data_IF_813239484557
#
_entry.id   IF_813239484557
#
_cell.length_a   1.000
_cell.length_b   1.000
_cell.length_c   1.000
_cell.angle_alpha   90.00
_cell.angle_beta   90.00
_cell.angle_gamma   90.00
#
_symmetry.space_group_name_H-M   'P 1'
#
loop_
_entity.id
_entity.type
_entity.pdbx_description
1 polymer ?
#
# COMPACT_ATOMS: atom_id res chain seq x y z
N UNK A 1 -55.06 -41.44 27.71
CA UNK A 1 -55.07 -40.01 27.72
C UNK A 1 -53.53 -39.89 28.37
N UNK A 2 -52.56 -40.63 27.45
CA UNK A 2 -51.56 -40.53 28.43
C UNK A 2 -50.77 -38.99 27.73
N UNK A 3 -51.18 -37.73 28.29
CA UNK A 3 -50.72 -36.35 27.85
C UNK A 3 -49.03 -36.26 28.30
N UNK A 4 -48.49 -36.53 27.56
CA UNK A 4 -47.15 -36.37 27.52
C UNK A 4 -47.01 -34.85 27.57
N UNK A 5 -46.85 -34.47 29.07
CA UNK A 5 -45.94 -33.34 29.62
C UNK A 5 -44.79 -32.68 28.69
N UNK A 6 -44.51 -31.99 27.85
CA UNK A 6 -43.19 -31.49 27.65
C UNK A 6 -42.81 -31.01 28.35
N UNK A 7 -41.21 -31.48 28.49
CA UNK A 7 -40.17 -30.90 29.01
C UNK A 7 -39.68 -29.59 29.27
N UNK A 8 -40.29 -28.68 30.13
CA UNK A 8 -39.90 -27.44 30.51
C UNK A 8 -38.17 -26.97 29.96
N UNK A 9 -37.09 -28.02 30.48
CA UNK A 9 -36.05 -27.44 30.14
C UNK A 9 -35.59 -27.94 28.74
N UNK A 10 -36.67 -28.76 27.75
CA UNK A 10 -36.49 -29.26 26.45
C UNK A 10 -36.62 -27.90 25.53
N UNK A 11 -37.72 -26.85 26.00
CA UNK A 11 -37.95 -25.61 25.82
C UNK A 11 -36.78 -24.60 26.04
N UNK A 12 -36.14 -24.87 27.25
CA UNK A 12 -35.05 -23.57 27.47
C UNK A 12 -34.14 -23.98 26.99
N UNK A 13 -33.56 -25.05 26.98
CA UNK A 13 -32.35 -25.32 25.81
C UNK A 13 -32.56 -24.94 24.46
N UNK A 14 -33.62 -25.37 23.51
CA UNK A 14 -33.77 -24.52 22.67
C UNK A 14 -33.47 -23.33 22.12
N UNK A 15 -34.55 -22.55 23.17
CA UNK A 15 -34.16 -21.28 23.21
C UNK A 15 -32.65 -20.36 23.59
N UNK A 16 -31.73 -21.33 24.09
CA UNK A 16 -30.95 -20.55 24.68
C UNK A 16 -29.91 -21.34 23.29
N UNK A 17 -30.19 -22.28 22.65
CA UNK A 17 -29.39 -22.45 21.44
C UNK A 17 -29.79 -21.52 20.50
N UNK A 18 -30.93 -21.06 20.55
CA UNK A 18 -31.22 -19.88 19.28
C UNK A 18 -31.00 -18.92 19.64
N UNK A 19 -30.94 -18.30 21.06
CA UNK A 19 -30.12 -17.12 21.13
C UNK A 19 -28.38 -17.03 20.99
N UNK A 20 -28.14 -18.00 20.93
CA UNK A 20 -26.41 -18.48 20.87
C UNK A 20 -26.26 -18.20 19.35
N UNK A 21 -27.00 -19.27 18.59
CA UNK A 21 -26.96 -18.99 17.22
C UNK A 21 -27.14 -17.47 17.11
N UNK A 22 -27.93 -16.92 17.11
CA UNK A 22 -28.63 -15.35 17.21
C UNK A 22 -27.29 -14.00 17.42
N UNK A 23 -26.79 -14.41 18.44
CA UNK A 23 -25.75 -13.60 19.11
C UNK A 23 -24.39 -13.88 18.53
N UNK A 24 -24.77 -15.22 17.79
CA UNK A 24 -22.80 -15.48 16.93
C UNK A 24 -23.28 -14.64 15.23
N UNK A 25 -24.46 -14.61 15.12
CA UNK A 25 -24.52 -14.23 13.26
C UNK A 25 -24.89 -12.64 13.71
N UNK A 26 -25.34 -11.94 14.93
CA UNK A 26 -25.51 -10.60 15.23
C UNK A 26 -23.52 -10.44 15.48
N UNK A 27 -23.07 -11.13 16.00
CA UNK A 27 -21.01 -11.02 16.36
C UNK A 27 -20.53 -10.83 14.43
N UNK A 28 -20.89 -11.83 14.06
CA UNK A 28 -20.17 -11.64 12.36
C UNK A 28 -21.00 -10.59 12.22
N UNK A 29 -21.89 -10.26 11.82
CA UNK A 29 -22.61 -9.00 11.36
C UNK A 29 -21.74 -7.39 11.68
N UNK A 30 -21.60 -7.72 12.97
CA UNK A 30 -21.04 -6.65 13.23
C UNK A 30 -19.54 -6.58 13.00
N UNK A 31 -18.75 -7.49 12.70
CA UNK A 31 -16.95 -7.77 13.10
C UNK A 31 -17.02 -6.97 11.06
N UNK A 32 -18.01 -7.42 10.08
CA UNK A 32 -18.07 -7.18 8.99
C UNK A 32 -18.45 -5.57 8.49
N UNK A 33 -19.59 -4.78 9.23
CA UNK A 33 -19.43 -3.55 9.38
C UNK A 33 -18.27 -3.15 10.64
N UNK A 34 -18.07 -3.36 11.35
CA UNK A 34 -16.89 -2.51 12.04
C UNK A 34 -15.55 -2.93 11.07
N UNK A 35 -15.24 -3.70 10.23
CA UNK A 35 -14.01 -3.98 9.08
C UNK A 35 -14.27 -2.90 7.68
N UNK A 36 -15.85 -2.82 7.54
CA UNK A 36 -16.04 -1.62 6.40
C UNK A 36 -15.55 -0.29 6.88
N UNK A 37 -16.00 -0.39 8.57
CA UNK A 37 -15.38 0.70 8.81
C UNK A 37 -14.23 1.54 9.00
N UNK A 38 -13.50 0.06 9.30
CA UNK A 38 -12.49 0.25 9.16
C UNK A 38 -11.34 0.75 8.01
N UNK A 39 -11.79 0.01 7.21
CA UNK A 39 -11.33 0.21 5.91
C UNK A 39 -11.64 1.77 4.92
N UNK A 40 -13.18 2.17 5.19
CA UNK A 40 -13.02 3.90 4.61
C UNK A 40 -12.68 4.62 5.48
N UNK A 41 -12.16 4.78 7.05
CA UNK A 41 -11.46 5.72 7.67
C UNK A 41 -9.89 5.66 7.42
N UNK A 42 -10.09 4.45 7.21
CA UNK A 42 -8.35 4.31 6.69
C UNK A 42 -7.71 4.94 5.33
N UNK A 43 -8.87 4.49 4.50
CA UNK A 43 -8.88 5.19 3.32
C UNK A 43 -8.77 6.67 3.07
N UNK A 44 -10.19 7.68 3.96
CA UNK A 44 -10.40 8.41 3.93
C UNK A 44 -9.18 9.49 4.82
N UNK A 45 -8.41 8.73 5.85
CA UNK A 45 -7.48 9.13 6.62
C UNK A 45 -5.95 9.38 5.42
N UNK A 46 -5.81 8.02 5.33
CA UNK A 46 -4.46 8.13 3.89
C UNK A 46 -4.96 9.06 2.67
N UNK A 47 -5.75 9.43 2.64
CA UNK A 47 -6.02 10.12 1.22
C UNK A 47 -6.17 11.79 1.21
N UNK A 48 -6.27 11.95 2.42
CA UNK A 48 -6.35 13.43 3.09
C UNK A 48 -4.90 13.47 3.97
N UNK A 49 -4.23 12.81 4.25
CA UNK A 49 -2.72 13.10 4.66
C UNK A 49 -1.88 13.27 3.82
N UNK A 50 -2.26 12.26 2.09
CA UNK A 50 -1.13 12.64 0.96
C UNK A 50 -1.55 13.43 0.53
N UNK A 51 -2.73 14.10 0.47
CA UNK A 51 -3.20 15.31 -0.29
C UNK A 51 -2.61 16.71 0.29
N UNK A 52 -2.40 16.78 2.22
CA UNK A 52 -1.93 17.64 2.31
C UNK A 52 -0.45 17.53 2.41
N UNK A 53 0.08 16.83 2.67
CA UNK A 53 1.47 16.45 2.78
C UNK A 53 2.09 16.48 1.67
N UNK A 54 1.51 15.92 0.36
CA UNK A 54 2.29 16.74 -0.99
C UNK A 54 1.65 17.98 -1.32
N UNK A 55 0.88 18.62 -0.79
CA UNK A 55 0.40 19.80 -1.32
C UNK A 55 1.88 21.01 -1.58
N UNK A 56 2.67 21.35 -0.83
CA UNK A 56 4.14 21.57 -1.06
C UNK A 56 5.12 21.35 -2.77
N UNK A 57 4.77 19.99 -2.99
CA UNK A 57 5.58 19.40 -4.06
C UNK A 57 4.65 19.56 -4.91
N UNK A 58 3.37 19.72 -4.93
CA UNK A 58 2.51 19.60 -5.93
C UNK A 58 2.21 21.12 -6.60
N UNK A 59 2.37 21.92 -5.88
CA UNK A 59 2.15 23.66 -6.08
C UNK A 59 3.10 24.14 -7.38
N UNK A 60 4.17 22.76 -7.10
CA UNK A 60 5.58 23.47 -8.06
C UNK A 60 5.51 22.82 -9.45
N UNK A 61 4.61 21.01 -9.55
CA UNK A 61 4.39 20.94 -10.75
C UNK A 61 3.29 21.16 -11.83
N UNK A 62 2.50 21.40 -10.74
CA UNK A 62 0.95 21.62 -11.23
C UNK A 62 0.83 22.80 -12.08
N UNK A 63 2.10 23.98 -12.53
CA UNK A 63 2.08 25.15 -13.57
C UNK A 63 1.35 26.56 -12.82
N UNK A 64 0.36 25.94 -12.07
CA UNK A 64 -1.19 26.91 -12.03
C UNK A 64 -2.24 26.41 -12.43
N UNK A 65 -1.93 25.09 -13.17
CA UNK A 65 -3.24 24.59 -14.06
C UNK A 65 -3.64 23.41 -13.55
N UNK A 66 -3.34 22.28 -12.79
CA UNK A 66 -4.31 21.32 -12.84
C UNK A 66 -5.30 21.92 -12.52
N UNK A 67 -6.68 20.86 -12.21
CA UNK A 67 -7.65 21.63 -11.96
C UNK A 67 -8.02 20.71 -10.81
N UNK A 68 -8.83 21.93 -9.58
CA UNK A 68 -9.01 21.90 -8.46
C UNK A 68 -9.29 20.78 -7.64
N UNK A 69 -8.12 20.19 -6.55
CA UNK A 69 -8.45 19.31 -6.22
C UNK A 69 -10.33 18.68 -5.62
N UNK A 70 -10.38 19.91 -5.32
CA UNK A 70 -12.30 19.80 -4.95
C UNK A 70 -13.45 19.63 -5.83
N UNK A 71 -12.76 18.95 -7.21
CA UNK A 71 -13.28 18.23 -8.02
C UNK A 71 -12.95 17.25 -8.27
N UNK A 72 -11.80 16.27 -7.43
CA UNK A 72 -11.14 15.31 -7.36
C UNK A 72 -11.91 14.56 -6.33
N UNK A 73 -11.94 15.29 -4.95
CA UNK A 73 -12.46 15.51 -3.54
C UNK A 73 -14.02 14.86 -3.83
N UNK A 74 -15.27 15.88 -4.79
CA UNK A 74 -15.92 15.45 -5.03
C UNK A 74 -16.23 14.23 -5.94
N UNK A 75 -15.38 13.70 -6.94
CA UNK A 75 -15.42 13.09 -7.62
C UNK A 75 -14.99 11.58 -6.88
N UNK A 76 -14.43 11.53 -5.97
CA UNK A 76 -14.12 10.80 -4.96
C UNK A 76 -14.96 10.42 -4.15
N UNK A 77 -15.84 11.30 -3.49
CA UNK A 77 -17.16 10.97 -2.95
C UNK A 77 -18.21 10.53 -3.56
N UNK A 78 -18.32 10.78 -4.62
CA UNK A 78 -18.99 10.40 -5.64
C UNK A 78 -18.97 8.90 -6.27
N UNK A 79 -17.79 8.15 -6.02
CA UNK A 79 -17.33 7.34 -6.78
C UNK A 79 -17.46 6.38 -5.68
N UNK A 80 -17.11 6.12 -4.14
CA UNK A 80 -17.45 6.07 -2.59
C UNK A 80 -18.77 5.74 -2.24
N UNK A 81 -19.67 7.03 -3.04
CA UNK A 81 -21.72 6.76 -2.36
C UNK A 81 -22.05 5.86 -3.32
N UNK A 82 -21.64 5.63 -5.00
CA UNK A 82 -22.04 4.53 -5.47
C UNK A 82 -20.98 3.03 -5.45
N UNK A 83 -19.86 2.96 -5.06
CA UNK A 83 -19.46 1.64 -4.30
C UNK A 83 -19.89 1.38 -3.28
N UNK A 84 -20.30 1.90 -2.17
CA UNK A 84 -21.27 2.16 -1.20
C UNK A 84 -22.36 1.30 -1.30
N UNK A 85 -23.38 1.96 -2.13
CA UNK A 85 -24.40 1.52 -2.43
C UNK A 85 -24.05 0.23 -3.10
N UNK A 86 -23.53 -0.18 -3.98
CA UNK A 86 -22.96 -1.53 -4.82
C UNK A 86 -22.88 -2.52 -3.63
N UNK A 87 -21.84 -2.16 -2.84
CA UNK A 87 -21.74 -2.97 -1.46
C UNK A 87 -22.85 -3.09 -0.75
N UNK A 88 -23.88 -2.70 -0.86
CA UNK A 88 -24.90 -2.99 0.06
C UNK A 88 -25.82 -3.76 -0.70
N UNK A 89 -25.90 -3.64 -1.88
CA UNK A 89 -26.91 -4.28 -3.35
C UNK A 89 -26.06 -5.93 -2.89
N UNK A 90 -25.01 -6.19 -3.21
CA UNK A 90 -24.30 -7.38 -3.18
C UNK A 90 -24.50 -7.82 -1.68
N UNK A 91 -24.32 -7.51 -0.67
CA UNK A 91 -24.47 -7.48 0.84
C UNK A 91 -26.27 -8.44 1.32
N UNK A 92 -26.88 -7.40 0.29
CA UNK A 92 -28.36 -8.18 0.23
C UNK A 92 -28.40 -9.30 -0.43
N UNK A 93 -27.49 -9.40 -1.44
CA UNK A 93 -27.98 -10.14 -2.29
C UNK A 93 -27.72 -11.73 -1.42
N UNK A 94 -26.37 -11.48 -0.82
CA UNK A 94 -25.69 -13.31 -0.50
C UNK A 94 -26.28 -13.05 1.23
N UNK A 95 -27.02 -12.25 1.58
CA UNK A 95 -27.80 -12.91 3.08
C UNK A 95 -29.56 -13.24 2.42
N UNK A 96 -29.78 -12.90 1.44
CA UNK A 96 -31.12 -13.32 0.74
C UNK A 96 -30.77 -14.63 0.12
N UNK A 97 -30.01 -15.11 -0.26
CA UNK A 97 -29.59 -16.48 -0.80
C UNK A 97 -29.14 -17.23 -0.10
N UNK A 98 -28.61 -16.86 1.10
CA UNK A 98 -28.53 -17.95 2.36
C UNK A 98 -29.75 -17.86 3.15
N UNK A 99 -30.72 -17.38 2.95
CA UNK A 99 -31.91 -17.64 3.57
C UNK A 99 -32.90 -18.29 2.42
N UNK A 100 -32.80 -18.72 1.75
CA UNK A 100 -33.34 -18.85 0.56
C UNK A 100 -32.61 -20.57 0.29
N UNK A 101 -31.12 -20.88 0.59
CA UNK A 101 -30.78 -22.14 0.37
C UNK A 101 -31.17 -23.42 1.41
N UNK A 102 -31.67 -22.62 2.94
CA UNK A 102 -32.14 -23.06 4.17
C UNK A 102 -33.57 -23.51 3.25
N UNK A 103 -33.87 -23.32 2.34
CA UNK A 103 -35.50 -24.52 1.85
C UNK A 103 -35.26 -24.77 0.33
N UNK A 104 -34.36 -24.99 -0.15
CA UNK A 104 -34.58 -25.34 -1.62
C UNK A 104 -33.21 -26.44 -1.51
N UNK A 105 -33.44 -28.14 -1.75
CA UNK A 105 -32.71 -29.43 -1.94
C UNK A 105 -33.38 -29.12 -3.55
N UNK A 106 -32.30 -29.68 -4.20
CA UNK A 106 -32.09 -29.79 -5.90
C UNK A 106 -32.52 -28.32 -6.87
N UNK A 107 -32.02 -27.56 -7.36
CA UNK A 107 -31.45 -27.88 -8.82
C UNK A 107 -30.24 -27.21 -9.33
N UNK A 108 -28.99 -27.52 -9.63
CA UNK A 108 -27.84 -27.39 -10.12
C UNK A 108 -27.77 -26.57 -11.86
N UNK A 109 -27.72 -25.52 -11.54
CA UNK A 109 -27.79 -24.75 -12.91
C UNK A 109 -26.27 -24.09 -13.17
N UNK A 110 -25.70 -24.98 -14.10
CA UNK A 110 -24.24 -24.97 -14.10
C UNK A 110 -23.86 -22.83 -14.96
N UNK A 111 -23.38 -22.16 -13.96
CA UNK A 111 -22.52 -20.66 -14.35
C UNK A 111 -21.65 -20.52 -15.49
N UNK A 112 -21.71 -20.33 -16.58
CA UNK A 112 -21.00 -19.95 -17.89
C UNK A 112 -19.79 -19.71 -17.18
N UNK A 113 -18.25 -20.06 -17.54
CA UNK A 113 -16.97 -19.51 -17.36
C UNK A 113 -16.50 -18.30 -18.31
N UNK A 114 -16.13 -17.69 -18.13
CA UNK A 114 -15.74 -16.14 -18.84
C UNK A 114 -13.87 -16.40 -18.76
N UNK A 115 -13.78 -16.12 -20.22
CA UNK A 115 -12.57 -16.50 -20.30
C UNK A 115 -11.34 -15.49 -19.96
N UNK A 116 -10.83 -16.50 -19.45
CA UNK A 116 -9.93 -15.94 -18.32
C UNK A 116 -8.65 -14.70 -18.71
N UNK A 117 -8.70 -13.60 -19.43
CA UNK A 117 -8.03 -12.69 -19.53
C UNK A 117 -7.23 -12.37 -18.16
N UNK A 118 -5.62 -12.74 -18.16
CA UNK A 118 -5.09 -12.08 -17.18
C UNK A 118 -4.98 -10.85 -16.91
N UNK A 119 -4.86 -10.89 -15.38
CA UNK A 119 -5.15 -9.12 -14.96
C UNK A 119 -3.50 -8.61 -15.09
N UNK A 120 -2.59 -9.61 -15.93
CA UNK A 120 -1.50 -9.22 -15.86
C UNK A 120 -0.94 -8.97 -17.12
N UNK A 121 -1.79 -8.92 -17.59
CA UNK A 121 -2.28 -8.26 -19.77
C UNK A 121 -2.47 -7.01 -19.66
N UNK A 122 -3.67 -6.79 -18.71
CA UNK A 122 -4.42 -5.55 -18.58
C UNK A 122 -3.00 -4.09 -17.95
N UNK A 123 -2.48 -4.81 -17.14
CA UNK A 123 -1.33 -4.20 -16.32
C UNK A 123 -0.25 -4.15 -17.35
N UNK A 124 0.61 -4.50 -18.08
CA UNK A 124 1.61 -4.93 -19.15
C UNK A 124 0.85 -3.69 -20.21
N UNK A 125 -0.18 -4.21 -21.07
CA UNK A 125 -1.00 -2.87 -21.78
C UNK A 125 -0.86 -1.33 -20.77
N UNK A 126 -1.12 -0.98 -19.61
CA UNK A 126 -1.63 -0.03 -18.97
C UNK A 126 -0.05 0.61 -18.92
N UNK A 127 0.75 -0.18 -18.36
CA UNK A 127 2.24 0.38 -18.76
C UNK A 127 2.65 0.97 -20.13
N UNK A 128 2.79 0.21 -20.95
CA UNK A 128 2.98 -0.24 -22.16
C UNK A 128 2.55 1.35 -22.90
N UNK A 129 0.97 1.86 -22.50
CA UNK A 129 -0.04 2.84 -23.20
C UNK A 129 0.86 4.60 -22.25
N UNK A 130 0.99 3.98 -20.93
CA UNK A 130 1.88 5.16 -19.91
C UNK A 130 3.11 5.54 -20.49
N UNK A 131 3.89 4.63 -20.95
CA UNK A 131 5.40 4.86 -21.55
C UNK A 131 5.52 5.51 -22.86
N UNK A 132 4.72 4.80 -23.71
CA UNK A 132 4.13 5.42 -24.89
C UNK A 132 3.15 7.38 -24.89
N UNK A 133 2.45 7.60 -24.15
CA UNK A 133 1.84 8.91 -23.67
C UNK A 133 3.48 9.69 -23.37
N UNK A 134 4.26 9.09 -22.38
CA UNK A 134 5.29 10.15 -21.55
C UNK A 134 6.34 10.32 -22.93
N UNK A 135 6.76 8.96 -23.84
CA UNK A 135 7.34 9.07 -24.93
C UNK A 135 7.04 10.56 -25.93
N UNK A 136 5.93 10.33 -25.85
CA UNK A 136 5.00 11.63 -27.05
C UNK A 136 5.46 13.10 -26.50
N UNK A 137 5.54 13.42 -24.96
CA UNK A 137 5.57 14.14 -24.22
C UNK A 137 6.85 15.14 -24.44
N UNK A 138 8.21 13.47 -24.20
CA UNK A 138 9.61 14.19 -24.14
C UNK A 138 10.27 14.65 -25.75
N UNK A 139 9.35 14.27 -26.95
CA UNK A 139 9.52 14.46 -27.97
C UNK A 139 9.75 15.60 -28.60
N UNK A 140 9.04 16.48 -27.61
CA UNK A 140 8.97 18.06 -28.19
C UNK A 140 9.91 19.43 -27.98
N UNK A 141 11.01 18.94 -26.88
CA UNK A 141 12.18 19.45 -26.51
C UNK A 141 13.40 19.34 -27.11
N UNK A 142 14.09 20.09 -27.90
CA UNK A 142 15.39 20.19 -28.84
C UNK A 142 16.44 19.75 -27.62
N UNK A 143 16.96 18.87 -27.71
CA UNK A 143 18.09 18.85 -26.97
C UNK A 143 19.27 19.66 -26.92
N UNK A 144 19.40 20.34 -25.22
CA UNK A 144 20.50 21.22 -25.12
C UNK A 144 21.80 20.82 -24.77
N UNK A 145 23.26 21.16 -26.09
CA UNK A 145 24.44 20.09 -25.84
C UNK A 145 24.77 19.67 -24.14
N UNK A 146 25.22 18.29 -24.36
CA UNK A 146 25.97 17.87 -22.89
C UNK A 146 26.78 18.69 -22.59
N UNK A 147 26.45 19.15 -20.56
CA UNK A 147 27.88 19.24 -19.64
C UNK A 147 28.15 17.77 -19.00
N UNK A 148 29.34 18.01 -18.24
CA UNK A 148 30.29 17.16 -17.73
C UNK A 148 29.35 16.25 -16.74
N UNK A 149 29.68 14.91 -16.94
CA UNK A 149 29.79 13.67 -15.34
C UNK A 149 29.06 14.62 -14.04
N UNK A 150 27.96 13.86 -13.70
CA UNK A 150 27.40 14.53 -12.81
C UNK A 150 27.94 13.81 -11.74
N UNK A 151 28.19 14.23 -10.09
CA UNK A 151 28.35 13.14 -9.36
C UNK A 151 27.37 11.88 -9.02
N UNK A 152 28.19 11.11 -8.89
CA UNK A 152 27.42 9.95 -7.87
C UNK A 152 26.51 10.45 -6.69
N UNK A 153 25.28 10.41 -6.68
CA UNK A 153 24.69 10.55 -5.93
C UNK A 153 24.95 10.17 -4.17
N UNK A 154 25.65 10.80 -3.42
CA UNK A 154 26.36 10.59 -2.12
C UNK A 154 25.15 10.86 -1.63
N UNK A 155 24.80 9.50 -0.99
CA UNK A 155 23.99 9.06 0.08
C UNK A 155 24.45 9.49 1.09
N UNK A 156 24.29 10.76 1.94
CA UNK A 156 24.90 11.08 3.31
C UNK A 156 24.70 10.45 3.66
N UNK A 157 25.50 10.37 4.62
CA UNK A 157 26.07 9.38 5.99
C UNK A 157 24.44 9.50 6.98
N UNK A 158 23.46 8.77 6.83
CA UNK A 158 22.56 9.54 7.81
C UNK A 158 22.91 9.33 9.43
N UNK A 159 22.85 10.35 9.91
CA UNK A 159 23.68 10.24 11.38
C UNK A 159 22.43 9.61 12.20
N UNK A 160 22.66 8.67 12.95
CA UNK A 160 21.59 8.29 14.34
C UNK A 160 21.36 9.18 15.28
N UNK A 161 20.10 9.58 14.52
CA UNK A 161 19.41 10.92 15.69
C UNK A 161 18.63 10.08 16.19
N UNK A 162 18.59 9.93 17.91
CA UNK A 162 17.51 9.41 19.14
C UNK A 162 16.30 10.47 19.01
N UNK A 163 15.26 10.18 18.83
CA UNK A 163 13.93 10.58 19.23
C UNK A 163 13.85 11.17 20.36
N UNK A 164 14.12 12.56 20.93
CA UNK A 164 13.88 13.14 22.08
C UNK A 164 12.63 13.17 22.55
N UNK A 165 11.82 12.02 23.39
CA UNK A 165 11.10 12.12 24.16
C UNK A 165 10.56 13.41 24.89
N UNK A 166 9.65 13.92 24.64
CA UNK A 166 9.28 15.78 25.56
C UNK A 166 7.99 14.91 25.67
N UNK A 167 7.57 14.61 26.67
CA UNK A 167 6.32 14.80 27.41
C UNK A 167 6.35 16.06 28.49
N UNK A 168 4.71 17.13 27.96
CA UNK A 168 4.85 18.06 28.66
C UNK A 168 3.52 17.19 29.63
N UNK A 169 3.99 17.76 30.96
CA UNK A 169 3.30 17.98 32.38
C UNK A 169 2.11 19.12 32.31
N UNK A 170 0.73 18.44 32.87
CA UNK A 170 -0.10 19.83 32.93
C UNK A 170 -0.03 21.25 33.59
N UNK A 171 -0.86 22.46 33.01
CA UNK A 171 -0.93 23.63 34.22
C UNK A 171 -2.81 23.47 33.85
N UNK A 172 -3.07 23.72 35.08
CA UNK A 172 -4.81 24.32 34.76
C UNK A 172 -4.49 25.75 34.96
N UNK A 173 -5.47 26.01 33.96
CA UNK A 173 -5.82 27.83 34.50
C UNK A 173 -7.28 27.72 33.98
N UNK A 174 -8.01 28.39 34.50
CA UNK A 174 -9.52 28.97 34.25
C UNK A 174 -9.29 30.46 33.81
N UNK A 175 -10.09 30.52 33.04
CA UNK A 175 -10.13 32.30 32.92
C UNK A 175 -11.64 32.07 31.65
N UNK A 176 -12.49 32.24 32.38
CA UNK A 176 -14.16 32.82 31.24
C UNK A 176 -14.02 34.49 31.16
N UNK A 177 -14.07 34.76 29.81
CA UNK A 177 -14.38 36.13 29.26
C UNK A 177 -14.80 36.54 27.81
N UNK A 178 -16.25 36.54 27.59
CA UNK A 178 -16.72 37.40 26.55
C UNK A 178 -16.31 37.60 25.14
N UNK A 179 -16.78 37.17 24.02
CA UNK A 179 -16.75 38.10 22.74
C UNK A 179 -18.12 38.43 21.99
N UNK A 180 -18.63 39.22 22.07
CA UNK A 180 -19.62 39.33 20.91
C UNK A 180 -20.22 39.27 19.69
N UNK A 181 -21.43 38.85 19.35
CA UNK A 181 -22.13 39.02 18.14
C UNK A 181 -21.78 39.99 17.39
N UNK A 182 -22.00 39.47 16.24
CA UNK A 182 -22.55 39.63 14.76
C UNK A 182 -21.11 39.82 13.90
N UNK A 183 -21.22 39.70 12.45
CA UNK A 183 -22.52 39.18 11.92
C UNK A 183 -22.15 38.51 10.54
N UNK A 184 -22.88 37.60 10.10
CA UNK A 184 -23.60 37.50 8.84
C UNK A 184 -22.20 36.17 7.96
N UNK A 185 -22.87 35.36 7.96
CA UNK A 185 -21.81 34.62 6.95
C UNK A 185 -22.79 33.01 6.90
N UNK A 186 -23.85 32.95 5.66
CA UNK A 186 -24.29 31.58 5.56
C UNK A 186 -22.96 30.24 5.23
N UNK A 187 -22.34 30.04 6.06
CA UNK A 187 -21.67 28.71 6.04
C UNK A 187 -22.29 27.33 6.01
N UNK A 188 -22.95 26.80 5.20
CA UNK A 188 -23.56 24.82 5.00
C UNK A 188 -22.19 24.91 5.59
N UNK A 189 -21.82 24.60 6.94
CA UNK A 189 -20.45 23.69 7.27
C UNK A 189 -20.54 23.43 8.62
N UNK A 190 -21.17 21.91 8.69
CA UNK A 190 -21.44 21.35 9.68
C UNK A 190 -20.07 20.92 10.52
N UNK A 191 -19.50 22.08 11.25
CA UNK A 191 -17.74 21.63 12.03
C UNK A 191 -18.28 20.30 12.68
N UNK A 192 -17.99 18.94 11.91
CA UNK A 192 -17.45 17.88 12.83
C UNK A 192 -16.67 18.27 13.94
N UNK A 193 -16.69 18.68 15.01
CA UNK A 193 -16.24 18.74 16.38
C UNK A 193 -15.21 17.54 16.89
N UNK A 194 -14.90 16.58 15.40
CA UNK A 194 -13.79 15.84 15.38
C UNK A 194 -12.48 15.86 15.66
N UNK A 195 -11.48 16.08 16.65
CA UNK A 195 -10.34 16.38 16.98
C UNK A 195 -9.49 16.55 15.86
N UNK A 196 -9.02 17.23 14.82
CA UNK A 196 -8.20 16.97 14.01
C UNK A 196 -6.97 15.67 13.95
N UNK A 197 -7.68 14.96 12.71
CA UNK A 197 -6.42 13.91 12.81
C UNK A 197 -4.99 14.19 12.79
N UNK A 198 -4.42 13.55 13.37
CA UNK A 198 -3.14 13.30 13.91
C UNK A 198 -2.59 12.98 12.65
N UNK A 199 -1.86 13.23 11.75
CA UNK A 199 -1.35 13.19 10.59
C UNK A 199 -0.58 11.79 10.87
N UNK A 200 -0.68 10.45 10.06
CA UNK A 200 0.24 10.01 10.39
C UNK A 200 1.72 9.87 9.91
N UNK A 201 2.48 9.23 10.76
CA UNK A 201 4.22 9.15 10.41
C UNK A 201 5.11 9.40 9.51
N UNK A 202 4.11 8.87 8.57
CA UNK A 202 4.92 8.65 6.89
C UNK A 202 4.85 10.50 6.65
N UNK A 203 3.64 10.96 7.10
CA UNK A 203 3.38 12.60 6.77
C UNK A 203 4.06 13.27 7.17
N UNK A 204 4.58 12.98 8.54
CA UNK A 204 4.76 13.81 8.89
C UNK A 204 6.41 13.65 9.18
N UNK A 205 6.88 12.93 8.44
CA UNK A 205 8.20 12.09 8.04
C UNK A 205 8.51 13.15 6.82
N UNK A 206 7.40 13.05 5.60
CA UNK A 206 7.34 13.49 4.70
C UNK A 206 7.79 15.49 5.04
N UNK A 207 6.95 15.89 5.56
CA UNK A 207 6.74 17.33 5.77
C UNK A 207 8.10 17.49 6.89
N UNK A 208 8.58 16.83 7.65
CA UNK A 208 9.78 17.27 7.86
C UNK A 208 11.26 17.01 6.78
N UNK A 209 11.01 16.06 6.11
CA UNK A 209 11.87 15.85 4.81
C UNK A 209 11.71 17.52 3.97
N UNK A 210 10.43 17.78 3.71
CA UNK A 210 10.50 19.21 2.81
C UNK A 210 10.94 20.33 3.59
N UNK A 211 10.78 20.45 5.06
CA UNK A 211 11.12 21.14 6.16
C UNK A 211 13.29 21.42 5.67
N UNK A 212 13.36 20.07 5.60
CA UNK A 212 14.94 20.27 5.74
C UNK A 212 15.48 20.40 4.51
N UNK A 213 14.55 20.00 2.82
CA UNK A 213 15.60 19.98 1.69
C UNK A 213 15.18 21.01 1.05
N UNK A 214 14.04 21.43 1.09
CA UNK A 214 12.85 22.61 0.13
C UNK A 214 12.16 21.68 -0.37
N UNK A 215 11.11 21.84 -0.82
CA UNK A 215 10.32 21.20 -1.89
C UNK A 215 10.93 21.32 -3.15
N UNK A 216 11.31 22.42 -3.61
CA UNK A 216 11.99 22.73 -4.86
C UNK A 216 13.16 21.64 -5.65
N UNK A 217 13.95 21.57 -4.36
CA UNK A 217 15.04 20.54 -4.51
C UNK A 217 14.42 19.02 -4.26
N UNK A 218 14.19 18.53 -4.01
CA UNK A 218 13.06 17.30 -3.85
C UNK A 218 12.29 17.58 -5.14
N UNK A 219 11.67 18.04 -5.91
CA UNK A 219 10.97 17.90 -7.11
C UNK A 219 11.76 17.47 -7.76
N UNK A 220 12.80 18.48 -8.31
CA UNK A 220 14.23 18.23 -9.21
C UNK A 220 15.17 17.32 -9.02
N UNK A 221 15.44 16.52 -7.56
CA UNK A 221 16.12 15.67 -7.25
C UNK A 221 15.68 13.87 -7.56
N UNK A 222 13.88 14.05 -7.47
CA UNK A 222 13.30 12.97 -7.97
C UNK A 222 12.79 12.99 -9.14
N UNK A 223 12.70 14.49 -10.47
CA UNK A 223 12.35 14.18 -11.34
C UNK A 223 13.01 13.30 -12.14
N UNK A 224 14.32 12.68 -11.79
CA UNK A 224 15.24 11.93 -12.60
C UNK A 224 15.13 10.71 -12.21
N UNK A 225 14.10 10.38 -11.02
CA UNK A 225 14.14 9.04 -10.31
C UNK A 225 13.53 8.17 -10.90
N UNK A 226 13.88 7.05 -11.21
CA UNK A 226 13.55 5.92 -12.24
C UNK A 226 12.94 4.48 -11.06
N UNK A 227 12.11 3.62 -11.88
CA UNK A 227 11.54 2.54 -10.97
C UNK A 227 12.41 1.81 -10.36
N UNK A 228 13.90 1.71 -11.36
CA UNK A 228 15.41 1.19 -10.42
C UNK A 228 16.03 1.95 -9.67
N UNK A 229 15.48 3.25 -9.28
CA UNK A 229 16.05 3.72 -8.33
C UNK A 229 15.37 3.62 -6.80
N UNK A 230 13.48 3.14 -7.74
CA UNK A 230 12.91 3.07 -5.94
C UNK A 230 13.01 1.46 -5.90
N UNK A 231 13.74 0.97 -6.71
CA UNK A 231 13.82 -1.00 -6.87
C UNK A 231 15.27 -1.32 -5.92
N UNK A 232 16.21 0.14 -6.43
CA UNK A 232 17.38 -0.48 -4.84
C UNK A 232 16.80 0.25 -3.83
N UNK A 233 15.82 1.21 -3.34
CA UNK A 233 15.49 1.72 -2.49
C UNK A 233 14.67 0.42 -1.93
N UNK A 234 14.05 -0.03 -2.10
CA UNK A 234 13.13 -1.13 -1.96
C UNK A 234 13.94 -2.56 -1.17
N UNK A 235 14.62 -2.67 -2.26
CA UNK A 235 15.95 -3.81 -2.00
C UNK A 235 16.27 -3.89 -1.11
N UNK A 236 17.13 -2.60 -0.68
CA UNK A 236 17.61 -1.81 0.87
C UNK A 236 17.14 -1.90 2.03
N UNK A 237 15.81 -1.39 1.84
CA UNK A 237 14.81 -1.84 3.08
C UNK A 237 14.39 -2.79 3.31
N UNK A 238 13.92 -3.87 2.50
CA UNK A 238 13.57 -5.15 2.69
C UNK A 238 14.95 -6.40 3.23
N UNK A 239 15.90 -6.11 3.19
CA UNK A 239 17.73 -6.27 3.67
C UNK A 239 17.88 -5.98 4.77
N UNK A 240 17.32 -4.73 5.68
CA UNK A 240 17.32 -4.32 6.31
C UNK A 240 16.04 -4.99 7.10
N UNK A 241 14.88 -4.75 6.99
CA UNK A 241 13.46 -5.31 7.44
C UNK A 241 13.76 -6.34 7.86
N UNK A 242 14.07 -7.72 6.82
CA UNK A 242 13.78 -8.93 7.02
C UNK A 242 15.13 -9.03 8.42
N UNK A 243 15.52 -8.75 8.84
CA UNK A 243 16.69 -9.20 10.12
C UNK A 243 16.02 -8.13 11.12
N UNK A 244 15.14 -7.14 11.11
CA UNK A 244 14.99 -6.94 12.17
C UNK A 244 13.72 -7.27 12.76
N UNK A 245 12.84 -7.75 11.70
CA UNK A 245 11.22 -8.43 11.75
C UNK A 245 12.19 -9.28 12.44
N UNK A 246 12.59 -10.48 12.35
CA UNK A 246 13.43 -11.47 12.81
C UNK A 246 14.00 -11.28 14.11
N UNK A 247 14.46 -9.81 14.52
CA UNK A 247 14.72 -10.23 15.87
C UNK A 247 13.25 -9.61 16.65
N UNK A 248 12.57 -9.17 16.25
CA UNK A 248 11.16 -8.66 17.20
C UNK A 248 10.38 -9.67 17.19
N UNK A 249 10.22 -10.34 16.32
CA UNK A 249 9.62 -12.04 16.64
C UNK A 249 10.21 -12.65 16.93
N UNK A 250 11.04 -12.91 16.92
CA UNK A 250 12.40 -13.70 18.26
C UNK A 250 12.28 -13.63 19.39
N UNK A 251 11.46 -12.13 20.02
CA UNK A 251 11.59 -11.51 21.34
C UNK A 251 12.99 -11.11 21.68
N UNK A 252 14.03 -10.86 20.86
CA UNK A 252 15.38 -10.29 20.76
C UNK A 252 15.33 -9.38 22.01
N UNK A 253 16.43 -9.53 23.12
CA UNK A 253 16.37 -7.80 24.15
C UNK A 253 16.34 -6.72 23.67
N UNK A 254 16.22 -6.71 22.40
CA UNK A 254 16.19 -5.00 21.63
C UNK A 254 15.15 -5.04 20.84
N UNK A 255 14.38 -5.60 20.82
CA UNK A 255 13.11 -6.17 19.89
C UNK A 255 12.64 -4.59 19.87
N UNK A 256 11.68 -4.04 21.03
CA UNK A 256 11.42 -2.57 20.79
C UNK A 256 12.15 -1.76 20.28
N UNK A 257 13.46 -1.51 20.39
CA UNK A 257 14.36 -0.56 19.52
C UNK A 257 14.54 -1.12 17.60
N UNK A 258 14.58 -2.34 17.43
CA UNK A 258 14.51 -2.70 16.59
C UNK A 258 13.18 -2.57 15.79
N UNK A 259 11.82 -2.61 16.76
CA UNK A 259 10.70 -2.05 15.99
C UNK A 259 10.12 -0.25 15.99
N UNK A 260 10.87 0.13 16.64
CA UNK A 260 10.89 1.59 16.43
C UNK A 260 11.61 1.80 15.03
N UNK A 261 12.96 1.48 14.87
CA UNK A 261 13.63 1.44 13.65
C UNK A 261 12.99 0.67 12.83
N UNK A 262 12.15 0.40 12.53
CA UNK A 262 11.75 -0.60 11.77
C UNK A 262 10.56 0.20 10.68
N UNK A 263 9.83 0.86 12.00
CA UNK A 263 8.54 2.02 11.73
C UNK A 263 9.57 3.11 11.12
N UNK A 264 10.56 3.78 11.69
CA UNK A 264 11.29 5.20 11.16
C UNK A 264 11.54 4.69 9.64
N UNK A 265 12.19 3.48 9.29
CA UNK A 265 12.70 2.95 7.80
C UNK A 265 11.26 3.13 6.93
N UNK A 266 10.25 2.60 7.37
CA UNK A 266 9.00 2.30 6.67
C UNK A 266 8.76 3.74 6.41
N UNK A 267 8.33 4.73 7.79
CA UNK A 267 7.62 6.01 7.18
C UNK A 267 8.44 6.65 5.95
N UNK A 268 9.86 6.46 6.68
CA UNK A 268 11.34 7.47 5.30
C UNK A 268 10.72 6.70 4.11
N UNK A 269 10.29 5.45 3.70
CA UNK A 269 10.07 4.89 2.29
C UNK A 269 8.89 4.74 1.94
N UNK A 270 7.67 5.04 2.67
CA UNK A 270 6.82 5.78 1.85
C UNK A 270 6.56 7.63 2.02
N UNK A 271 6.99 8.08 2.53
CA UNK A 271 7.41 9.19 2.27
C UNK A 271 8.39 9.89 0.97
N UNK A 272 9.36 8.59 0.76
CA UNK A 272 10.42 9.35 -0.55
C UNK A 272 9.18 8.47 -1.99
N UNK A 273 8.15 7.54 -1.26
CA UNK A 273 7.35 7.18 -2.71
C UNK A 273 6.59 8.52 -2.40
N UNK A 274 6.06 9.05 -1.37
CA UNK A 274 4.95 10.18 -1.65
C UNK A 274 5.55 11.90 -2.85
N UNK A 275 6.93 11.89 -2.50
CA UNK A 275 7.62 12.33 -3.13
C UNK A 275 7.68 12.30 -4.62
N UNK A 276 7.98 10.66 -4.92
CA UNK A 276 8.05 10.27 -6.58
C UNK A 276 6.54 10.27 -6.92
N UNK A 277 5.59 10.04 -6.20
CA UNK A 277 4.12 10.06 -6.92
C UNK A 277 4.31 11.21 -7.67
N UNK A 278 4.31 12.75 -7.01
CA UNK A 278 4.41 13.91 -7.44
C UNK A 278 5.38 14.34 -8.34
N UNK A 279 6.45 14.26 -8.56
CA UNK A 279 7.95 14.65 -9.05
C UNK A 279 7.75 13.47 -10.45
N UNK A 280 7.34 12.05 -9.93
CA UNK A 280 7.76 11.44 -10.98
C UNK A 280 6.58 9.77 -11.15
N UNK A 281 5.29 9.81 -11.03
CA UNK A 281 4.52 8.97 -10.65
C UNK A 281 4.81 8.02 -11.58
N UNK A 282 5.20 7.63 -12.83
CA UNK A 282 5.50 6.73 -13.51
C UNK A 282 6.55 6.01 -12.93
N UNK A 283 7.59 5.94 -11.91
CA UNK A 283 8.55 5.40 -11.67
C UNK A 283 8.17 4.46 -10.82
N UNK A 284 6.70 4.70 -10.14
CA UNK A 284 6.20 4.13 -9.15
C UNK A 284 5.37 2.51 -9.85
N UNK A 285 4.66 3.26 -11.46
CA UNK A 285 4.73 1.75 -11.89
C UNK A 285 5.58 0.94 -12.76
N UNK A 286 6.62 1.59 -12.93
CA UNK A 286 8.09 1.10 -13.52
C UNK A 286 8.42 0.10 -12.36
N UNK A 287 8.41 0.57 -11.04
CA UNK A 287 9.02 -0.43 -9.35
C UNK A 287 8.29 -2.17 -9.69
N UNK A 288 6.66 -1.89 -10.50
CA UNK A 288 5.86 -3.18 -10.25
C UNK A 288 5.85 -3.99 -10.98
N UNK A 289 7.05 -3.61 -12.36
CA UNK A 289 7.61 -4.35 -13.16
C UNK A 289 9.04 -4.69 -13.04
N UNK A 290 9.47 -4.04 -12.34
CA UNK A 290 11.34 -4.91 -12.11
C UNK A 290 11.15 -5.84 -10.72
N UNK A 291 12.02 -6.73 -11.24
CA UNK A 291 12.77 -7.16 -10.18
C UNK A 291 13.46 -6.72 -9.03
N UNK A 292 13.27 -6.98 -8.04
CA UNK A 292 14.13 -5.87 -6.77
C UNK A 292 15.21 -6.07 -6.80
N UNK A 293 15.63 -7.60 -6.63
CA UNK A 293 17.46 -8.19 -6.77
C UNK A 293 17.75 -7.51 -7.85
N UNK A 294 17.56 -7.91 -9.21
CA UNK A 294 18.59 -7.50 -10.46
C UNK A 294 18.20 -6.56 -10.91
N UNK A 295 16.89 -5.95 -10.87
CA UNK A 295 16.45 -4.46 -11.68
C UNK A 295 15.96 -4.85 -12.96
N UNK A 296 15.93 -6.26 -13.27
CA UNK A 296 15.92 -6.40 -14.40
C UNK A 296 13.88 -6.66 -15.11
N UNK A 297 13.69 -6.70 -15.52
CA UNK A 297 11.68 -6.95 -16.14
C UNK A 297 11.89 -7.99 -15.09
N UNK A 298 10.39 -7.93 -14.97
CA UNK A 298 9.61 -8.88 -13.64
C UNK A 298 9.35 -10.16 -15.01
N UNK A 299 10.46 -11.11 -14.95
CA UNK A 299 10.21 -12.26 -15.79
C UNK A 299 9.36 -13.84 -14.78
N UNK A 300 9.31 -13.82 -13.22
CA UNK A 300 8.86 -13.83 -12.28
C UNK A 300 7.51 -13.79 -12.30
N UNK A 301 6.48 -15.28 -12.12
CA UNK A 301 4.85 -14.73 -11.98
C UNK A 301 4.64 -14.88 -10.25
N UNK A 302 3.79 -13.84 -10.40
CA UNK A 302 2.95 -13.74 -9.19
C UNK A 302 2.19 -14.75 -8.94
N UNK A 303 2.54 -16.28 -7.83
CA UNK A 303 1.64 -17.62 -7.99
C UNK A 303 0.81 -17.00 -6.65
N UNK A 304 -0.12 -18.08 -6.74
CA UNK A 304 -1.34 -18.47 -5.59
C UNK A 304 -0.48 -18.83 -4.51
N UNK A 305 0.68 -19.73 -4.51
CA UNK A 305 1.33 -20.31 -3.13
C UNK A 305 2.24 -19.02 -2.82
N UNK A 306 2.51 -18.23 -3.20
CA UNK A 306 3.33 -17.12 -3.12
C UNK A 306 2.92 -16.09 -2.18
N UNK A 307 1.61 -15.48 -3.06
CA UNK A 307 0.46 -14.79 -1.73
C UNK A 307 0.13 -15.59 -0.44
N UNK A 308 0.00 -16.65 -0.54
CA UNK A 308 -0.21 -17.73 0.28
C UNK A 308 0.48 -17.59 1.59
N UNK A 309 2.32 -17.94 1.31
CA UNK A 309 3.42 -17.31 2.03
C UNK A 309 3.08 -16.06 2.16
N UNK A 310 3.12 -14.93 1.91
CA UNK A 310 3.25 -13.79 2.27
C UNK A 310 1.88 -13.81 3.25
N UNK A 311 1.09 -13.84 2.67
CA UNK A 311 0.04 -13.61 3.65
C UNK A 311 0.14 -14.46 5.30
N UNK A 312 0.38 -15.14 4.99
CA UNK A 312 0.96 -16.08 6.40
C UNK A 312 1.94 -15.53 7.42
N UNK A 313 2.64 -15.19 6.52
CA UNK A 313 3.95 -14.09 7.09
C UNK A 313 3.62 -12.71 7.57
N UNK A 314 2.71 -12.20 7.06
CA UNK A 314 1.78 -11.12 7.79
C UNK A 314 1.56 -11.07 9.16
N UNK A 315 1.17 -12.49 9.61
CA UNK A 315 0.12 -13.01 10.42
C UNK A 315 -1.17 -11.75 10.98
N UNK A 316 -1.80 -11.36 9.84
CA UNK A 316 -2.97 -10.37 9.86
C UNK A 316 -4.24 -11.59 10.80
N UNK A 317 -4.57 -10.42 11.44
CA UNK A 317 -5.56 -10.96 12.35
C UNK A 317 -7.29 -11.45 11.87
N UNK A 318 -7.96 -11.53 12.26
CA UNK A 318 -9.56 -11.79 11.12
C UNK A 318 -9.97 -10.13 10.83
N UNK A 319 -10.35 -9.12 11.89
CA UNK A 319 -10.48 -8.26 11.39
C UNK A 319 -9.62 -7.48 10.20
N UNK A 320 -8.41 -7.67 10.63
CA UNK A 320 -7.60 -7.00 9.51
C UNK A 320 -7.53 -7.41 8.02
N UNK A 321 -7.95 -9.03 8.10
CA UNK A 321 -7.62 -9.20 6.71
C UNK A 321 -9.30 -8.84 6.39
N UNK A 322 -10.42 -8.89 7.02
CA UNK A 322 -11.65 -8.67 6.59
C UNK A 322 -11.82 -6.99 5.94
N UNK A 323 -10.70 -6.19 6.87
CA UNK A 323 -10.41 -5.03 6.40
C UNK A 323 -9.74 -4.65 5.13
N UNK A 324 -9.04 -5.68 5.53
CA UNK A 324 -8.21 -5.20 3.97
C UNK A 324 -8.91 -5.88 2.56
N UNK A 325 -9.71 -6.69 2.88
CA UNK A 325 -10.72 -7.46 1.34
C UNK A 325 -11.72 -6.31 1.29
N UNK A 326 -12.26 -5.60 2.32
CA UNK A 326 -13.47 -4.49 2.24
C UNK A 326 -12.48 -3.41 0.70
N UNK A 327 -11.19 -3.34 1.37
CA UNK A 327 -10.56 -1.77 1.21
C UNK A 327 -10.36 -2.14 -0.64
N UNK A 328 -9.35 -3.32 -0.45
CA UNK A 328 -8.78 -3.82 -2.05
C UNK A 328 -10.01 -3.94 -2.95
N UNK A 329 -11.32 -4.52 -2.47
CA UNK A 329 -12.77 -4.80 -2.93
C UNK A 329 -13.01 -3.09 -3.90
N UNK A 330 -13.22 -2.01 -2.45
CA UNK A 330 -13.16 -0.56 -3.43
C UNK A 330 -12.19 -0.34 -4.11
N UNK A 331 -11.12 -0.62 -4.07
CA UNK A 331 -10.01 -0.22 -5.23
C UNK A 331 -10.04 -1.01 -6.49
N UNK A 332 -10.49 -2.00 -6.63
CA UNK A 332 -10.85 -2.97 -7.65
C UNK A 332 -12.33 -1.90 -8.13
N UNK A 333 -13.26 -1.95 -7.61
CA UNK A 333 -14.51 -0.90 -7.62
C UNK A 333 -14.28 0.40 -8.54
N UNK A 334 -13.39 0.94 -8.01
CA UNK A 334 -12.84 2.21 -8.58
C UNK A 334 -12.03 2.46 -10.05
N UNK A 335 -10.69 0.87 -9.86
CA UNK A 335 -10.30 0.99 -11.02
C UNK A 335 -11.17 0.73 -12.20
N UNK A 336 -11.91 -0.23 -11.87
CA UNK A 336 -13.06 -1.03 -13.39
C UNK A 336 -13.81 0.33 -13.56
N UNK A 337 -13.72 1.23 -12.99
CA UNK A 337 -14.53 2.71 -13.47
C UNK A 337 -13.96 3.48 -14.08
N UNK A 338 -12.36 3.70 -13.92
CA UNK A 338 -11.46 4.51 -14.10
C UNK A 338 -11.10 3.77 -15.33
N UNK A 339 -10.87 2.42 -15.67
CA UNK A 339 -10.12 2.00 -16.71
C UNK A 339 -10.98 2.20 -18.20
N UNK A 340 -12.26 2.03 -18.37
CA UNK A 340 -13.07 1.98 -19.08
C UNK A 340 -13.14 3.68 -19.45
N UNK A 341 -12.89 4.99 -19.17
CA UNK A 341 -13.22 6.16 -19.00
C UNK A 341 -11.91 6.54 -19.89
N UNK A 342 -10.45 5.83 -19.22
CA UNK A 342 -9.25 6.16 -20.23
C UNK A 342 -9.32 5.75 -21.50
N UNK A 343 -9.74 4.24 -21.64
CA UNK A 343 -9.79 3.81 -22.90
C UNK A 343 -10.68 4.75 -23.79
N UNK A 344 -11.65 4.95 -23.27
CA UNK A 344 -12.83 6.05 -24.13
C UNK A 344 -11.60 7.32 -24.11
N UNK A 345 -10.93 8.02 -23.38
CA UNK A 345 -10.27 9.12 -23.62
C UNK A 345 -9.15 9.13 -24.19
N UNK A 346 -8.26 8.23 -24.40
CA UNK A 346 -7.28 7.65 -25.66
C UNK A 346 -7.85 7.40 -26.81
N UNK A 347 -9.24 7.09 -27.21
CA UNK A 347 -9.58 6.88 -28.50
C UNK A 347 -10.13 8.46 -28.89
N UNK A 348 -10.66 8.91 -27.99
CA UNK A 348 -10.91 10.69 -28.20
C UNK A 348 -9.62 11.36 -28.83
N UNK A 349 -8.03 11.21 -28.20
CA UNK A 349 -7.41 11.95 -28.58
C UNK A 349 -6.77 11.54 -29.57
N UNK A 350 -7.14 9.87 -30.08
CA UNK A 350 -6.86 9.58 -31.56
C UNK A 350 -7.59 10.11 -32.46
N UNK A 351 -8.81 10.19 -32.25
CA UNK A 351 -10.07 11.12 -33.27
C UNK A 351 -9.65 12.43 -33.18
N UNK A 352 -9.36 13.13 -32.08
CA UNK A 352 -9.20 14.66 -32.12
C UNK A 352 -7.22 14.82 -32.43
N UNK A 353 -6.60 14.27 -33.05
CA UNK A 353 -5.46 14.84 -33.36
C UNK A 353 -5.05 16.18 -34.08
N UNK A 354 -6.16 16.19 -35.36
CA UNK A 354 -6.06 17.13 -36.25
C UNK A 354 -6.72 18.88 -35.19
N UNK A 355 -7.15 18.37 -34.42
CA UNK A 355 -7.99 19.82 -33.78
C UNK A 355 -7.01 19.72 -32.41
N UNK A 356 -6.65 20.85 -32.26
CA UNK A 356 -5.76 21.49 -30.83
C UNK A 356 -6.48 22.27 -29.84
N UNK A 357 -7.86 22.53 -30.50
CA UNK A 357 -8.54 22.94 -29.54
C UNK A 357 -9.42 21.82 -28.79
N UNK A 358 -10.00 20.86 -29.23
CA UNK A 358 -10.45 19.67 -29.01
C UNK A 358 -9.37 18.68 -28.53
N UNK A 359 -8.24 18.93 -28.90
CA UNK A 359 -7.41 17.99 -27.83
C UNK A 359 -7.09 18.09 -26.54
N UNK A 360 -6.63 19.66 -26.25
CA UNK A 360 -6.45 20.08 -25.41
C UNK A 360 -7.81 19.63 -24.04
N UNK A 361 -8.46 19.47 -24.22
CA UNK A 361 -10.13 19.55 -23.30
C UNK A 361 -9.92 17.44 -23.38
N UNK A 362 -9.63 16.84 -24.12
CA UNK A 362 -9.11 15.42 -24.27
C UNK A 362 -7.91 15.30 -23.17
N UNK A 363 -7.23 16.18 -23.62
CA UNK A 363 -5.53 15.52 -22.56
C UNK A 363 -6.02 16.10 -21.10
N UNK A 364 -6.35 17.31 -21.10
CA UNK A 364 -6.74 17.33 -19.32
C UNK A 364 -7.63 16.47 -18.81
N UNK A 365 -8.63 16.12 -20.08
CA UNK A 365 -9.32 14.29 -19.50
C UNK A 365 -8.26 13.21 -18.63
N UNK A 366 -7.43 13.41 -20.22
CA UNK A 366 -6.37 12.03 -19.90
C UNK A 366 -5.31 12.09 -18.36
N UNK A 367 -5.01 13.42 -18.25
CA UNK A 367 -4.46 13.82 -17.20
C UNK A 367 -5.23 13.32 -15.89
N UNK A 368 -6.24 14.12 -15.87
CA UNK A 368 -7.38 13.84 -14.45
C UNK A 368 -7.75 12.25 -14.60
N UNK A 369 -7.58 11.86 -15.38
CA UNK A 369 -7.81 10.49 -15.04
C UNK A 369 -6.49 9.22 -14.88
N UNK A 370 -5.58 9.84 -15.74
CA UNK A 370 -4.31 9.07 -15.07
C UNK A 370 -3.94 9.32 -13.19
N UNK A 371 -4.05 10.62 -13.19
CA UNK A 371 -3.91 11.33 -11.53
C UNK A 371 -5.04 10.65 -10.76
N UNK A 372 -6.32 10.18 -11.02
CA UNK A 372 -7.03 9.52 -10.29
C UNK A 372 -6.77 8.29 -10.11
N UNK A 373 -5.90 7.33 -11.39
CA UNK A 373 -5.44 5.78 -11.19
C UNK A 373 -4.48 5.66 -10.11
N UNK A 374 -3.65 6.57 -10.29
CA UNK A 374 -2.51 6.82 -9.55
C UNK A 374 -2.87 6.85 -7.93
N UNK A 375 -3.79 8.13 -7.83
CA UNK A 375 -4.08 8.61 -6.46
C UNK A 375 -4.91 7.67 -5.76
N UNK A 376 -5.80 6.93 -6.36
CA UNK A 376 -6.70 4.98 -5.85
C UNK A 376 -5.72 4.46 -5.60
N UNK A 377 -4.38 3.87 -6.47
CA UNK A 377 -3.73 2.84 -5.55
C UNK A 377 -2.99 3.46 -4.69
N UNK A 378 -2.32 4.50 -4.83
CA UNK A 378 -1.01 5.06 -3.41
C UNK A 378 -2.14 5.23 -2.15
N UNK A 379 -3.26 5.78 -2.44
CA UNK A 379 -4.02 6.05 -1.59
C UNK A 379 -4.40 4.83 -0.70
N UNK A 380 -4.70 3.46 -1.83
CA UNK A 380 -5.29 2.32 -0.92
C UNK A 380 -3.86 1.87 -0.16
N UNK A 381 -3.01 1.78 -1.09
CA UNK A 381 -1.57 1.17 -0.31
C UNK A 381 -1.23 1.81 0.78
N UNK A 382 -1.63 3.41 0.91
CA UNK A 382 -0.67 3.78 2.42
C UNK A 382 -2.06 3.59 3.08
N UNK A 383 -3.56 3.49 3.10
CA UNK A 383 -4.74 2.69 3.51
C UNK A 383 -4.18 1.53 4.15
N UNK A 384 -3.88 0.84 3.37
CA UNK A 384 -3.83 -0.80 3.90
C UNK A 384 -2.67 -1.36 4.29
N UNK A 385 -1.27 -0.27 3.84
CA UNK A 385 -0.10 -1.15 4.88
C UNK A 385 0.07 0.35 6.13
N UNK A 386 -0.38 1.39 6.10
CA UNK A 386 -0.29 2.18 7.32
C UNK A 386 -1.08 2.27 8.52
N UNK A 387 -2.50 2.20 7.93
CA UNK A 387 -3.41 2.60 8.86
C UNK A 387 -4.17 0.84 9.45
N UNK A 388 -3.87 -0.14 8.07
CA UNK A 388 -4.72 -1.15 8.65
C UNK A 388 -3.30 -2.49 9.24
N UNK A 389 -2.16 -2.22 8.72
CA UNK A 389 -1.64 -3.24 9.23
C UNK A 389 -0.61 -2.82 9.97
N UNK A 390 0.46 -3.27 10.94
CA UNK A 390 1.51 -2.48 11.69
C UNK A 390 2.78 -2.91 10.87
N UNK A 391 3.46 -1.97 11.13
CA UNK A 391 5.55 -2.11 10.88
C UNK A 391 5.71 -3.40 10.95
N UNK A 392 5.32 -4.43 11.14
CA UNK A 392 6.46 -5.91 11.70
C UNK A 392 5.65 -6.39 10.48
N UNK A 393 4.35 -6.36 10.31
CA UNK A 393 3.22 -7.00 9.34
C UNK A 393 3.42 -6.75 7.83
N UNK A 394 3.83 -5.45 7.52
CA UNK A 394 3.81 -4.62 6.59
C UNK A 394 5.41 -5.17 5.85
N UNK A 395 6.37 -5.16 6.88
CA UNK A 395 7.55 -5.59 6.55
C UNK A 395 7.86 -7.35 6.37
N UNK A 396 7.14 -8.18 7.33
CA UNK A 396 7.06 -9.31 6.94
C UNK A 396 6.58 -9.77 5.41
N UNK A 397 5.57 -9.16 5.27
CA UNK A 397 4.99 -9.65 4.16
C UNK A 397 6.23 -8.99 2.43
N UNK A 398 6.63 -7.97 2.83
CA UNK A 398 7.63 -7.48 2.16
C UNK A 398 8.70 -8.31 1.49
N UNK A 399 9.35 -8.63 2.69
CA UNK A 399 10.74 -9.85 3.15
C UNK A 399 9.64 -11.52 2.22
N UNK A 400 8.48 -11.46 2.59
CA UNK A 400 8.68 -12.69 2.06
C UNK A 400 8.08 -13.00 0.37
N UNK A 401 7.52 -11.45 0.25
CA UNK A 401 7.45 -11.46 -1.32
C UNK A 401 8.33 -11.34 -2.26
N UNK A 402 9.69 -10.71 -1.88
CA UNK A 402 10.91 -10.84 -2.70
C UNK A 402 11.52 -11.92 -3.49
N UNK A 403 11.73 -11.75 -4.57
CA UNK A 403 12.12 -10.49 -5.04
C UNK A 403 11.30 -9.87 -6.06
N UNK A 404 9.69 -9.91 -5.66
CA UNK A 404 8.67 -9.26 -6.15
C UNK A 404 8.39 -8.02 -5.11
N UNK A 405 7.76 -6.93 -5.76
CA UNK A 405 7.39 -5.85 -5.18
C UNK A 405 5.43 -6.27 -4.79
N UNK A 406 4.83 -6.68 -3.99
CA UNK A 406 3.57 -7.38 -3.90
C UNK A 406 2.15 -6.21 -4.58
N UNK A 407 1.49 -6.49 -5.15
CA UNK A 407 0.63 -5.28 -5.93
C UNK A 407 -0.20 -5.65 -5.15
N UNK A 408 -1.33 -4.63 -5.18
CA UNK A 408 -2.74 -4.60 -4.58
C UNK A 408 -3.60 -5.77 -4.95
N UNK A 409 -3.90 -5.95 -6.50
CA UNK A 409 -4.76 -7.14 -6.83
C UNK A 409 -3.73 -8.69 -6.28
N UNK A 410 -2.65 -8.37 -6.71
CA UNK A 410 -1.80 -9.68 -6.01
C UNK A 410 -2.65 -9.75 -4.34
N UNK A 411 -1.97 -8.91 -3.76
CA UNK A 411 -2.61 -9.47 -2.52
C UNK A 411 -4.14 -9.53 -2.02
N UNK A 412 -5.29 -9.12 -3.11
CA UNK A 412 -6.48 -9.64 -2.99
C UNK A 412 -6.93 -11.25 -3.44
N UNK A 413 -6.26 -11.53 -4.34
CA UNK A 413 -6.36 -12.92 -5.49
C UNK A 413 -5.78 -13.77 -4.31
N UNK A 414 -4.65 -13.70 -3.35
CA UNK A 414 -4.33 -13.96 -1.68
C UNK A 414 -5.41 -14.41 -1.32
N UNK A 415 -5.83 -13.29 -0.59
CA UNK A 415 -6.88 -13.09 0.46
C UNK A 415 -8.45 -14.07 0.30
N UNK A 416 -8.64 -13.82 -1.40
CA UNK A 416 -9.94 -14.58 -1.56
C UNK A 416 -9.24 -16.06 -1.70
N UNK A 417 -8.29 -16.46 -2.23
CA UNK A 417 -7.31 -18.08 -2.23
C UNK A 417 -7.61 -18.45 -0.63
N UNK A 418 -6.82 -18.12 0.09
CA UNK A 418 -7.03 -18.55 1.29
C UNK A 418 -8.23 -18.89 2.52
N UNK A 419 -9.58 -18.47 1.37
CA UNK A 419 -10.38 -18.08 2.13
C UNK A 419 -11.35 -19.67 1.43
N UNK A 420 -10.66 -20.55 0.66
CA UNK A 420 -10.84 -21.67 -0.14
C UNK A 420 -10.09 -23.21 0.86
N UNK A 421 -9.15 -22.63 0.93
CA UNK A 421 -7.81 -23.97 1.74
C UNK A 421 -8.59 -24.73 3.00
N UNK A 422 -9.20 -23.59 3.73
CA UNK A 422 -9.28 -24.35 6.04
C UNK A 422 -10.04 -24.77 5.76
N UNK A 423 -10.71 -25.69 4.71
CA UNK A 423 -11.98 -26.77 5.05
C UNK A 423 -11.40 -27.89 4.65
N UNK A 424 -10.20 -28.41 4.30
CA UNK A 424 -9.60 -29.40 4.25
C UNK A 424 -8.23 -30.26 4.71
N UNK A 425 -7.61 -29.61 5.74
CA UNK A 425 -6.17 -29.52 6.07
C UNK A 425 -6.12 -29.93 7.86
N UNK A 426 -6.57 -30.32 8.77
CA UNK A 426 -6.16 -31.14 10.04
C UNK A 426 -6.62 -32.40 9.87
N UNK A 427 -5.60 -33.08 9.41
CA UNK A 427 -4.96 -34.73 9.56
C UNK A 427 -3.41 -34.60 9.42
N UNK A 428 -2.41 -34.31 10.61
CA UNK A 428 -1.28 -34.53 11.16
C UNK A 428 0.18 -33.81 10.56
N UNK A 429 0.04 -33.23 11.98
CA UNK A 429 2.11 -32.97 11.71
C UNK A 429 1.44 -32.73 13.50
N UNK A 430 1.71 -34.04 14.26
CA UNK A 430 2.02 -34.53 15.54
C UNK A 430 4.01 -34.26 15.85
N UNK A 431 3.89 -33.31 16.98
CA UNK A 431 4.85 -33.32 18.70
C UNK A 431 6.19 -33.63 17.67
N UNK A 432 7.06 -32.67 18.42
CA UNK A 432 8.38 -32.63 18.93
C UNK A 432 8.58 -31.66 19.50
N UNK A 433 8.51 -31.75 20.92
CA UNK A 433 8.94 -32.43 21.74
C UNK A 433 10.59 -32.08 22.42
N UNK A 434 10.62 -31.13 23.61
CA UNK A 434 12.16 -30.64 24.02
C UNK A 434 12.73 -31.66 24.23
N UNK A 435 14.05 -32.10 24.38
CA UNK A 435 15.05 -31.74 24.83
C UNK A 435 16.30 -31.54 24.59
N UNK A 436 17.12 -31.29 25.47
CA UNK A 436 18.58 -30.96 25.60
C UNK A 436 19.27 -31.53 26.91
N UNK A 437 20.84 -31.43 27.03
CA UNK A 437 21.77 -31.72 26.25
C UNK A 437 22.46 -33.23 26.28
N UNK A 438 22.98 -33.98 26.07
CA UNK A 438 24.54 -34.94 26.39
C UNK A 438 25.12 -35.16 25.02
N UNK A 439 26.35 -34.95 24.90
CA UNK A 439 27.74 -35.75 24.32
C UNK A 439 28.18 -36.01 22.51
N UNK A 440 28.95 -34.69 22.51
CA UNK A 440 29.89 -34.90 21.20
C UNK A 440 29.94 -37.13 21.12
N UNK A 441 30.20 -37.07 19.49
CA UNK A 441 31.54 -36.95 19.07
C UNK A 441 32.02 -36.43 17.88
N UNK A 442 33.35 -35.18 17.73
CA UNK A 442 34.33 -35.47 16.68
C UNK A 442 34.48 -36.24 15.72
N UNK A 443 34.75 -35.36 14.63
CA UNK A 443 34.73 -35.52 13.02
C UNK A 443 34.45 -35.07 12.12
N UNK A 444 34.58 -34.54 11.36
CA UNK A 444 35.50 -33.89 10.22
C UNK A 444 35.24 -32.95 9.62
N UNK A 445 36.45 -31.51 9.71
CA UNK A 445 35.99 -30.36 8.63
C UNK A 445 36.78 -30.53 7.82
N UNK A 446 36.37 -30.39 6.62
CA UNK A 446 37.44 -29.95 5.85
C UNK A 446 38.08 -28.91 5.43
N UNK A 447 39.14 -27.94 5.18
CA UNK A 447 39.93 -26.91 5.87
C UNK A 447 39.37 -25.34 4.91
N UNK A 448 39.97 -24.50 5.82
CA UNK A 448 39.77 -23.20 5.40
C UNK A 448 41.33 -23.09 5.02
N UNK A 449 41.05 -21.97 3.72
CA UNK A 449 42.17 -21.35 3.01
C UNK A 449 42.24 -20.21 4.01
N UNK A 450 43.57 -19.64 4.54
CA UNK A 450 43.93 -18.27 5.18
C UNK A 450 44.97 -17.65 3.97
N UNK A 451 44.28 -16.70 4.53
CA UNK A 451 45.04 -15.25 3.74
C UNK A 451 46.49 -15.37 4.47
N UNK A 452 47.12 -14.77 3.66
CA UNK A 452 48.41 -13.73 3.57
C UNK A 452 48.47 -12.71 2.50
N UNK A 453 48.65 -11.23 2.32
CA UNK A 453 48.97 -10.40 3.01
C UNK A 453 49.10 -8.93 2.18
N UNK A 454 48.83 -7.81 3.18
CA UNK A 454 49.13 -6.71 2.92
C UNK A 454 50.34 -6.39 1.71
N UNK A 455 49.75 -5.66 0.69
CA UNK A 455 50.68 -4.44 -0.04
C UNK A 455 50.31 -3.58 -0.34
N UNK A 456 50.59 -2.48 0.33
CA UNK A 456 51.00 -0.92 -0.01
C UNK A 456 52.45 -0.58 0.58
N UNK A 457 52.77 0.63 -0.08
CA UNK A 457 53.77 1.77 0.03
C UNK A 457 55.04 1.05 -1.17
N UNK A 458 55.60 1.68 -1.77
CA UNK A 458 55.47 3.44 -2.28
C UNK A 458 57.15 3.62 -2.87
N UNK A 459 56.80 4.28 -4.02
CA UNK A 459 58.42 4.91 -4.43
C UNK A 459 58.31 4.54 -5.69
N UNK A 460 58.51 5.52 -7.18
CA UNK A 460 59.60 6.89 -6.58
C UNK A 460 60.56 6.53 -8.54
N UNK A 461 60.34 7.46 -8.78
CA UNK A 461 61.26 7.82 -9.71
C UNK A 461 61.96 6.86 -11.26
N UNK A 462 61.61 7.69 -12.28
CA UNK A 462 61.69 8.73 -12.86
C UNK A 462 62.41 8.99 -14.47
N UNK A 463 62.06 9.87 -15.48
CA UNK A 463 62.65 10.13 -16.43
C UNK A 463 63.16 9.04 -17.43
N UNK A 464 62.67 9.39 -19.04
CA UNK A 464 62.98 10.53 -19.89
C UNK A 464 62.45 10.35 -21.28
N UNK A 465 62.04 11.79 -21.47
CA UNK A 465 61.88 11.80 -23.44
C UNK A 465 62.18 10.50 -24.76
N UNK A 466 61.18 11.38 -25.29
CA UNK A 466 61.45 11.86 -26.44
C UNK A 466 60.64 12.56 -27.46
N UNK A 467 60.69 13.67 -28.09
CA UNK A 467 59.96 14.13 -28.67
C UNK A 467 60.26 13.67 -30.42
N UNK A 468 59.32 13.73 -31.15
CA UNK A 468 59.34 14.05 -32.74
C UNK A 468 57.93 14.21 -33.20
#
# INVERSE_FOLDING_TARGET
MDGRRKNPLIKLKKQLSAQQIKASRLHEEWEVLHSRETALNALATSLTALLQATEPLRALTDGGSAPPLLDWQQELVGLQRRSSMKLDEEARFDTTESDSAAHSTDTRSSMPSLPGGTAAGALAAASAAAAAAAAAAAGASPAPDAPAAAPEPGLATFGRGEPAASTPGGAESSGAADSGVSSGGSGIGGASSQPAAVAPSWAQRLTAIIEEQGAEALVERYKGFTGRDLAALNKKFISEAGTLVFRIRGGAPDAKACAIRLRGRLDELFAICAIVLVARPQSLVELNVLQLDTQEPLTMEWTAERGAFMLQEMQLTKHQTLAAKVLLRLYEANISQLLPRRSELMRAQEATAADAGEQFDVLAGVAVCQAGFVWAVVGTANALFMDIMDATQISAGLVAAYPLTPTLLGILSALQGSAGGSAGGSAGAGASGAASPAAMPVGLLPPRPAHPGRWWEEGGGGATSDQS
#
